data_IF_691391731507
#
_entry.id   IF_691391731507
#
_cell.length_a   1.000
_cell.length_b   1.000
_cell.length_c   1.000
_cell.angle_alpha   90.00
_cell.angle_beta   90.00
_cell.angle_gamma   90.00
#
_symmetry.space_group_name_H-M   'P 1'
#
loop_
_entity.id
_entity.type
_entity.pdbx_description
1 polymer ?
#
# COMPACT_ATOMS: atom_id res chain seq x y z
N UNK A 1 37.33 45.93 8.35
CA UNK A 1 37.70 44.87 8.10
C UNK A 1 36.57 43.73 8.48
N UNK A 2 35.72 43.43 7.52
CA UNK A 2 34.57 42.77 7.63
C UNK A 2 35.14 40.91 7.89
N UNK A 3 34.98 40.33 8.93
CA UNK A 3 34.73 39.19 8.91
C UNK A 3 33.92 38.01 8.34
N UNK A 4 34.08 38.04 7.12
CA UNK A 4 33.12 36.85 6.25
C UNK A 4 32.87 35.85 7.27
N UNK A 5 31.77 35.45 7.88
CA UNK A 5 31.95 34.34 8.26
C UNK A 5 31.80 33.01 7.51
N UNK A 6 32.48 32.30 7.63
CA UNK A 6 32.72 31.26 6.99
C UNK A 6 31.54 30.05 7.02
N UNK A 7 30.67 30.08 5.64
CA UNK A 7 29.39 29.23 6.09
C UNK A 7 29.84 27.50 6.06
N UNK A 8 29.59 26.88 6.88
CA UNK A 8 30.51 26.13 7.42
C UNK A 8 29.57 24.80 6.10
N UNK A 9 30.68 24.12 5.42
CA UNK A 9 30.42 23.40 4.14
C UNK A 9 29.10 22.22 5.19
N UNK A 10 29.29 22.06 6.20
CA UNK A 10 28.23 20.90 7.19
C UNK A 10 26.91 21.70 6.61
N UNK A 11 26.72 22.66 6.24
CA UNK A 11 25.14 23.27 6.99
C UNK A 11 24.63 22.78 5.32
N UNK A 12 25.14 22.69 4.06
CA UNK A 12 24.52 22.24 2.92
C UNK A 12 24.71 20.94 2.78
N UNK A 13 25.08 20.56 3.64
CA UNK A 13 25.40 18.66 3.24
C UNK A 13 23.99 18.20 3.91
N UNK A 14 23.86 18.67 5.51
CA UNK A 14 22.56 18.46 6.33
C UNK A 14 21.57 18.59 5.51
N UNK A 15 21.43 20.26 4.40
CA UNK A 15 20.00 20.36 3.59
C UNK A 15 19.91 19.20 2.82
N UNK A 16 21.28 18.96 2.12
CA UNK A 16 20.91 17.69 1.19
C UNK A 16 20.26 16.49 1.82
N UNK A 17 20.63 15.58 2.74
CA UNK A 17 20.58 14.94 3.31
C UNK A 17 18.59 15.13 3.54
N UNK A 18 18.50 16.07 4.64
CA UNK A 18 17.21 15.89 5.04
C UNK A 18 16.30 16.35 3.50
N UNK A 19 16.49 17.13 2.23
CA UNK A 19 15.90 16.95 1.30
C UNK A 19 15.72 15.52 1.06
N UNK A 20 16.99 14.58 0.75
CA UNK A 20 17.13 13.45 0.43
C UNK A 20 15.97 12.85 1.46
N UNK A 21 16.29 12.57 2.50
CA UNK A 21 15.12 11.95 3.39
C UNK A 21 13.48 12.04 3.29
N UNK A 22 13.21 13.25 2.99
CA UNK A 22 11.88 13.94 2.71
C UNK A 22 11.44 12.88 1.28
N UNK A 23 12.38 13.09 -0.10
CA UNK A 23 12.10 11.85 -0.78
C UNK A 23 11.75 11.17 -1.46
N UNK A 24 12.67 10.59 0.01
CA UNK A 24 12.37 8.82 0.54
C UNK A 24 11.08 8.71 0.98
N UNK A 25 10.44 9.49 1.82
CA UNK A 25 9.12 9.36 2.86
C UNK A 25 8.10 9.74 1.74
N UNK A 26 8.18 10.59 0.71
CA UNK A 26 7.09 10.61 -0.47
C UNK A 26 7.30 9.58 -1.41
N UNK A 27 8.59 8.73 -1.70
CA UNK A 27 8.19 8.15 -2.52
C UNK A 27 7.87 6.95 -1.84
N UNK A 28 8.37 6.07 -0.54
CA UNK A 28 7.73 4.99 0.01
C UNK A 28 6.00 5.18 0.51
N UNK A 29 5.91 6.65 0.79
CA UNK A 29 4.28 6.40 0.72
C UNK A 29 3.33 6.21 -0.76
N UNK A 30 4.12 6.85 -1.73
CA UNK A 30 3.23 6.69 -2.63
C UNK A 30 3.88 5.18 -3.27
N UNK A 31 4.68 4.75 -3.30
CA UNK A 31 4.59 3.04 -2.78
C UNK A 31 3.70 2.39 -2.39
N UNK A 32 3.35 2.79 -0.77
CA UNK A 32 2.32 2.23 -0.32
C UNK A 32 0.93 2.45 -0.56
N UNK A 33 0.66 3.46 -1.52
CA UNK A 33 -0.82 3.57 -1.62
C UNK A 33 -0.68 3.24 -2.64
N UNK A 34 -0.09 3.03 -3.55
CA UNK A 34 -0.52 2.44 -4.55
C UNK A 34 -0.59 0.87 -4.46
N UNK A 35 0.48 0.16 -4.07
CA UNK A 35 -0.04 -1.42 -3.54
C UNK A 35 -1.05 -1.00 -2.66
N UNK A 36 -1.58 -0.36 -1.63
CA UNK A 36 -3.25 -0.70 -1.41
C UNK A 36 -4.08 -0.99 -2.16
N UNK A 37 -4.07 -0.32 -3.76
CA UNK A 37 -4.81 0.32 -4.62
C UNK A 37 -4.95 -0.92 -5.52
N UNK A 38 -3.86 -2.42 -5.31
CA UNK A 38 -3.66 -2.78 -6.85
C UNK A 38 -4.32 -4.01 -6.27
N UNK A 39 -5.22 -4.49 -4.90
CA UNK A 39 -6.22 -5.28 -5.01
C UNK A 39 -7.71 -5.24 -6.10
N UNK A 40 -7.65 -5.85 -6.40
CA UNK A 40 -9.17 -5.75 -7.30
C UNK A 40 -10.29 -5.51 -6.43
N UNK A 41 -11.44 -4.96 -7.02
CA UNK A 41 -12.10 -4.89 -5.95
C UNK A 41 -13.26 -6.05 -6.51
N UNK A 42 -13.92 -6.43 -5.01
CA UNK A 42 -15.36 -7.42 -5.02
C UNK A 42 -16.51 -7.12 -6.15
N UNK A 43 -15.88 -7.86 -7.23
CA UNK A 43 -17.00 -8.14 -8.14
C UNK A 43 -18.89 -8.21 -7.75
N UNK A 44 -19.74 -7.78 -8.25
CA UNK A 44 -21.22 -8.70 -7.61
C UNK A 44 -21.79 -9.30 -8.39
N UNK A 45 -21.35 -10.55 -7.26
CA UNK A 45 -21.81 -12.01 -7.44
C UNK A 45 -22.60 -12.63 -6.17
N UNK A 46 -23.75 -12.94 -6.16
CA UNK A 46 -24.70 -13.65 -5.07
C UNK A 46 -23.48 -14.37 -3.58
N UNK A 47 -22.28 -14.65 -4.07
CA UNK A 47 -21.23 -15.33 -3.42
C UNK A 47 -20.26 -14.42 -3.18
N UNK A 48 -20.26 -13.24 -3.39
CA UNK A 48 -19.32 -11.88 -2.94
C UNK A 48 -20.46 -11.32 -2.25
N UNK A 49 -20.13 -11.55 -0.84
CA UNK A 49 -20.60 -10.64 0.41
C UNK A 49 -20.47 -9.80 1.37
N UNK A 50 -19.56 -9.05 1.09
CA UNK A 50 -18.39 -8.62 2.14
C UNK A 50 -18.30 -8.22 3.20
N UNK A 51 -19.73 -8.51 3.86
CA UNK A 51 -19.58 -8.71 5.78
C UNK A 51 -19.55 -9.95 5.95
N UNK A 52 -19.24 -10.76 4.88
CA UNK A 52 -18.53 -12.20 5.23
C UNK A 52 -17.50 -12.49 5.99
N UNK A 53 -17.39 -13.43 6.84
CA UNK A 53 -16.03 -13.92 7.65
C UNK A 53 -14.73 -14.06 6.75
N UNK A 54 -13.67 -13.50 6.84
CA UNK A 54 -12.01 -14.29 5.55
C UNK A 54 -12.85 -15.55 5.48
N UNK A 55 -12.33 -16.27 6.79
CA UNK A 55 -12.37 -17.79 6.38
C UNK A 55 -13.71 -18.57 5.05
N UNK A 56 -14.41 -17.88 5.22
CA UNK A 56 -15.72 -18.40 3.99
C UNK A 56 -15.00 -17.54 2.55
N UNK A 57 -13.92 -16.73 2.38
CA UNK A 57 -13.26 -15.88 0.72
C UNK A 57 -12.37 -17.25 0.98
N UNK A 58 -11.61 -17.88 1.78
CA UNK A 58 -10.32 -18.64 1.93
C UNK A 58 -10.94 -19.63 1.40
N UNK A 59 -12.24 -20.04 1.67
CA UNK A 59 -13.07 -21.57 0.93
C UNK A 59 -12.55 -21.69 -0.28
N UNK A 60 -12.65 -20.64 -1.28
CA UNK A 60 -12.40 -20.70 -2.50
C UNK A 60 -10.91 -20.03 -3.26
N UNK A 61 -10.83 -18.65 -2.13
CA UNK A 61 -9.64 -18.63 -2.42
C UNK A 61 -7.92 -19.10 -1.90
N UNK A 62 -8.22 -20.14 -1.72
CA UNK A 62 -6.61 -21.04 -1.05
C UNK A 62 -6.96 -22.33 -1.96
N UNK A 63 -8.32 -22.06 -2.26
CA UNK A 63 -8.27 -24.02 -3.24
C UNK A 63 -7.72 -24.16 -4.61
N UNK A 64 -7.46 -22.76 -5.08
CA UNK A 64 -7.36 -22.73 -6.53
C UNK A 64 -8.91 -23.37 -7.37
N UNK A 65 -9.58 -22.69 -7.13
CA UNK A 65 -11.05 -23.40 -8.08
C UNK A 65 -10.56 -22.50 -9.50
N UNK A 66 -10.74 -23.17 -10.74
CA UNK A 66 -10.76 -22.58 -11.73
C UNK A 66 -11.40 -21.30 -12.05
N UNK A 67 -12.30 -20.67 -11.00
CA UNK A 67 -13.06 -19.53 -11.47
C UNK A 67 -12.31 -18.41 -10.16
N UNK A 68 -11.65 -18.65 -9.36
CA UNK A 68 -11.01 -17.68 -8.69
C UNK A 68 -9.92 -17.43 -8.54
N UNK A 69 -9.57 -15.90 -8.12
CA UNK A 69 -8.01 -15.64 -8.60
C UNK A 69 -7.06 -15.79 -7.54
N UNK A 70 -5.94 -16.38 -8.00
CA UNK A 70 -4.99 -16.64 -6.90
C UNK A 70 -4.80 -15.40 -5.88
N UNK A 71 -4.66 -15.42 -4.39
CA UNK A 71 -4.21 -14.50 -3.72
C UNK A 71 -2.82 -14.76 -3.24
N UNK A 72 -2.50 -13.31 -4.02
CA UNK A 72 -0.52 -13.21 -3.90
C UNK A 72 0.03 -12.72 -2.83
N UNK A 73 -0.94 -12.33 -1.81
CA UNK A 73 -0.43 -12.53 -0.61
C UNK A 73 -1.12 -13.56 0.43
N UNK A 74 -0.41 -13.31 1.62
CA UNK A 74 -0.74 -14.52 2.85
C UNK A 74 -2.48 -14.12 3.50
N UNK A 75 -2.85 -14.42 3.74
CA UNK A 75 -4.37 -14.59 4.97
C UNK A 75 -3.87 -13.60 5.97
N UNK A 76 -5.20 -12.65 5.61
CA UNK A 76 -5.52 -11.58 6.65
C UNK A 76 -6.58 -11.74 7.71
N UNK A 77 -6.89 -10.61 8.63
CA UNK A 77 -7.90 -10.81 9.51
C UNK A 77 -9.06 -10.05 8.75
N UNK A 78 -9.31 -9.38 7.33
CA UNK A 78 -9.81 -8.79 6.73
C UNK A 78 -10.26 -9.06 5.55
N UNK A 79 -10.57 -8.83 4.50
CA UNK A 79 -10.55 -9.08 3.18
C UNK A 79 -10.75 -7.65 2.56
N UNK A 80 -12.58 -6.87 3.06
CA UNK A 80 -12.56 -5.80 2.41
C UNK A 80 -11.96 -4.73 3.09
N UNK A 81 -10.94 -5.03 3.35
CA UNK A 81 -9.85 -3.36 3.91
C UNK A 81 -9.51 -2.90 2.55
N UNK A 82 -8.83 -3.83 1.76
CA UNK A 82 -7.93 -3.87 0.46
C UNK A 82 -9.05 -4.30 -0.90
N UNK A 83 -10.44 -5.25 -0.46
CA UNK A 83 -10.88 -5.99 -2.05
C UNK A 83 -12.50 -5.39 -1.44
N UNK A 84 -12.23 -3.99 -1.67
CA UNK A 84 -13.55 -3.23 -1.51
C UNK A 84 -14.88 -3.55 -2.94
N UNK A 85 -15.61 -3.91 -1.88
CA UNK A 85 -16.94 -3.75 -3.05
C UNK A 85 -17.35 -2.62 -3.81
N UNK A 86 -17.51 -3.48 -5.24
CA UNK A 86 -17.39 -2.55 -6.55
C UNK A 86 -18.79 -1.81 -6.09
N UNK A 87 -18.36 -0.15 -6.06
CA UNK A 87 -19.22 0.62 -5.92
C UNK A 87 -20.81 0.34 -6.86
N UNK A 88 -22.23 0.78 -6.92
CA UNK A 88 -23.15 0.64 -7.57
C UNK A 88 -22.86 1.10 -9.08
#
# INVERSE_FOLDING_TARGET
>A
MAKKKKKSSRAGEINFYKAMTVLGLILAGALAYMFLGSAPSLSRHDFHVATDPPEKCLTCHMTQVKSAPIMPHRPMESCDFCHKPAQP
#
